data_IF_637328482746
#
_entry.id   IF_637328482746
#
_cell.length_a   1.000
_cell.length_b   1.000
_cell.length_c   1.000
_cell.angle_alpha   90.00
_cell.angle_beta   90.00
_cell.angle_gamma   90.00
#
_symmetry.space_group_name_H-M   'P 1'
#
loop_
_entity.id
_entity.type
_entity.pdbx_description
1 polymer ?
#
# COMPACT_ATOMS: atom_id res chain seq x y z
N UNK A 1 17.19 19.48 27.01
CA UNK A 1 15.35 19.69 27.29
C UNK A 1 14.55 19.67 25.76
N UNK A 2 14.68 19.13 24.89
CA UNK A 2 14.01 19.66 23.75
C UNK A 2 12.66 19.45 23.95
N UNK A 3 11.68 20.30 24.42
CA UNK A 3 10.39 19.91 24.36
C UNK A 3 9.68 18.89 23.16
N UNK A 4 8.88 18.14 23.54
CA UNK A 4 8.46 16.71 22.59
C UNK A 4 7.49 17.53 21.47
N UNK A 5 8.23 17.80 20.21
CA UNK A 5 7.49 18.11 19.10
C UNK A 5 6.78 16.68 18.74
N UNK A 6 5.31 17.07 18.44
CA UNK A 6 4.41 15.97 18.52
C UNK A 6 5.00 14.70 16.92
N UNK A 7 4.45 13.65 17.30
CA UNK A 7 4.41 12.74 16.19
C UNK A 7 3.60 13.79 14.60
N UNK A 8 4.98 14.00 13.90
CA UNK A 8 4.66 14.83 12.34
C UNK A 8 3.79 14.18 11.24
N UNK A 9 3.57 12.64 11.42
CA UNK A 9 2.97 11.45 10.76
C UNK A 9 1.50 11.90 11.37
N UNK A 10 1.08 11.98 12.35
CA UNK A 10 -0.28 12.22 13.33
C UNK A 10 -0.52 13.39 12.90
N UNK A 11 0.34 13.92 12.71
CA UNK A 11 -0.19 16.01 12.54
C UNK A 11 -0.33 16.26 10.85
N UNK A 12 0.11 15.45 10.49
CA UNK A 12 -0.28 15.73 8.99
C UNK A 12 -1.68 14.91 8.62
N UNK A 13 -1.52 13.73 9.33
CA UNK A 13 -2.88 12.88 9.41
C UNK A 13 -4.20 13.69 9.33
N UNK A 14 -3.93 14.34 10.97
CA UNK A 14 -4.78 15.53 11.33
C UNK A 14 -5.55 17.06 10.74
N UNK A 15 -4.45 17.22 9.78
CA UNK A 15 -4.63 18.55 8.75
C UNK A 15 -5.15 17.96 7.61
N UNK A 16 -5.05 16.77 7.55
CA UNK A 16 -5.37 16.55 5.45
C UNK A 16 -6.90 16.01 5.93
N UNK A 17 -6.89 15.34 7.51
CA UNK A 17 -8.80 15.36 7.36
C UNK A 17 -9.70 16.26 7.90
N UNK A 18 -9.00 17.60 8.27
CA UNK A 18 -9.47 18.83 8.81
C UNK A 18 -9.88 19.14 6.94
N UNK A 19 -8.72 19.13 6.06
CA UNK A 19 -9.11 19.81 4.93
C UNK A 19 -10.76 18.79 3.82
N UNK A 20 -10.72 17.81 4.54
CA UNK A 20 -11.60 16.79 3.45
C UNK A 20 -12.96 17.31 3.98
N UNK A 21 -12.54 17.56 5.41
CA UNK A 21 -14.09 17.47 6.17
C UNK A 21 -14.47 19.10 5.62
N UNK A 22 -13.70 20.00 5.62
CA UNK A 22 -13.94 21.23 5.13
C UNK A 22 -14.30 21.27 3.34
N UNK A 23 -14.01 20.52 2.81
CA UNK A 23 -14.04 20.32 1.49
C UNK A 23 -15.58 19.42 1.21
N UNK A 24 -16.31 19.28 2.34
CA UNK A 24 -17.77 18.02 3.11
C UNK A 24 -17.11 16.73 2.26
N UNK A 25 -16.18 16.42 2.36
CA UNK A 25 -16.16 14.41 2.01
C UNK A 25 -15.35 13.75 3.19
N UNK A 26 -16.70 13.56 4.47
CA UNK A 26 -16.95 13.02 5.42
C UNK A 26 -15.94 11.37 5.63
N UNK A 27 -16.43 10.76 4.37
CA UNK A 27 -16.28 9.68 4.12
C UNK A 27 -14.64 9.62 3.92
N UNK A 28 -14.03 10.43 2.72
CA UNK A 28 -12.67 10.32 2.43
C UNK A 28 -11.45 10.58 4.11
N UNK A 29 -12.13 11.48 4.80
CA UNK A 29 -11.50 11.89 6.22
C UNK A 29 -11.98 10.48 7.15
N UNK A 30 -12.86 10.17 7.07
CA UNK A 30 -12.75 8.96 7.97
C UNK A 30 -11.80 7.83 7.61
N UNK A 31 -11.79 7.60 6.20
CA UNK A 31 -10.90 6.76 5.34
C UNK A 31 -9.47 6.82 6.29
N UNK A 32 -9.12 8.31 5.64
CA UNK A 32 -7.54 8.96 6.34
C UNK A 32 -7.10 9.06 7.78
N UNK A 33 -8.48 8.84 8.13
CA UNK A 33 -8.13 9.20 9.75
C UNK A 33 -8.12 7.54 10.45
N UNK A 34 -8.33 6.71 9.94
CA UNK A 34 -8.10 5.18 10.50
C UNK A 34 -6.66 4.44 9.82
N UNK A 35 -6.68 5.40 8.93
CA UNK A 35 -5.09 5.64 7.85
C UNK A 35 -4.15 5.46 8.98
N UNK A 36 -3.02 4.91 8.39
CA UNK A 36 -1.39 5.90 9.10
C UNK A 36 -0.77 6.32 8.20
N UNK A 37 -0.38 7.10 8.23
CA UNK A 37 0.28 8.04 7.50
C UNK A 37 2.11 7.96 7.64
N UNK A 38 2.95 7.45 6.66
CA UNK A 38 4.35 7.75 6.59
C UNK A 38 4.61 8.92 6.09
N UNK A 39 5.90 9.13 6.21
CA UNK A 39 7.03 10.14 5.39
C UNK A 39 8.03 9.38 4.98
N UNK A 40 8.61 9.79 3.54
CA UNK A 40 10.00 8.79 3.42
C UNK A 40 10.75 9.90 3.96
N UNK A 41 12.30 9.02 4.67
CA UNK A 41 13.19 9.94 4.55
C UNK A 41 13.67 10.70 3.95
N UNK A 42 13.75 9.89 2.73
CA UNK A 42 14.55 10.94 1.93
C UNK A 42 13.77 11.70 1.26
N UNK A 43 14.27 13.26 0.76
CA UNK A 43 13.29 14.42 0.50
C UNK A 43 13.86 14.61 -0.90
N UNK A 44 13.49 14.86 -2.15
CA UNK A 44 14.47 15.28 -2.72
C UNK A 44 14.48 16.77 -3.16
N UNK A 45 15.59 17.48 -3.18
CA UNK A 45 15.71 18.68 -3.71
C UNK A 45 15.31 19.51 -5.15
N UNK A 46 13.71 19.94 -4.89
CA UNK A 46 13.46 20.71 -6.74
C UNK A 46 13.95 22.28 -5.91
N UNK A 47 14.11 23.07 -7.83
CA UNK A 47 14.23 23.76 -7.80
C UNK A 47 12.52 24.30 -8.71
N UNK A 48 11.77 25.35 -8.13
CA UNK A 48 10.95 25.71 -8.58
C UNK A 48 10.42 27.51 -8.75
N UNK A 49 11.13 27.96 -9.75
CA UNK A 49 11.16 29.16 -10.23
C UNK A 49 12.72 29.61 -9.24
N UNK A 50 12.65 30.36 -8.78
CA UNK A 50 13.47 31.27 -7.66
C UNK A 50 14.19 29.96 -5.99
N UNK A 51 13.06 29.30 -5.75
CA UNK A 51 12.75 28.72 -4.90
C UNK A 51 13.30 27.33 -4.58
N UNK A 52 14.06 27.01 -3.76
CA UNK A 52 14.59 25.70 -3.53
C UNK A 52 13.77 25.07 -2.16
N UNK A 53 13.12 23.96 -2.67
CA UNK A 53 12.01 23.30 -1.94
C UNK A 53 12.30 21.70 -1.79
N UNK A 54 12.14 21.07 -0.75
CA UNK A 54 12.32 19.71 0.12
C UNK A 54 10.99 18.52 -0.84
N UNK A 55 11.29 18.28 -2.04
CA UNK A 55 9.52 17.47 -2.33
C UNK A 55 9.49 15.91 -1.48
N UNK A 56 8.56 15.95 -0.78
CA UNK A 56 8.61 14.68 0.06
C UNK A 56 7.32 14.03 -0.17
N UNK A 57 7.68 12.62 -0.75
CA UNK A 57 7.10 11.32 -0.75
C UNK A 57 5.99 10.67 0.42
N UNK A 58 4.92 10.58 0.40
CA UNK A 58 4.19 10.13 1.46
C UNK A 58 3.27 8.74 1.43
N UNK A 59 3.61 7.79 2.44
CA UNK A 59 3.00 6.81 2.61
C UNK A 59 1.36 6.93 3.18
N UNK A 60 0.56 6.28 2.66
CA UNK A 60 -0.87 6.42 3.13
C UNK A 60 -1.20 4.49 3.21
N UNK A 61 -1.31 3.75 3.92
CA UNK A 61 -1.43 2.69 4.82
C UNK A 61 -2.99 2.28 5.41
N UNK A 62 -4.30 1.67 4.78
CA UNK A 62 -5.54 1.50 4.80
C UNK A 62 -5.61 -0.08 4.98
N UNK A 63 -6.57 -0.13 5.44
CA UNK A 63 -7.72 -1.62 5.74
C UNK A 63 -8.21 -1.68 4.59
N UNK A 64 -7.71 -3.25 4.19
CA UNK A 64 -8.70 -3.56 2.73
C UNK A 64 -9.58 -3.35 2.49
N UNK A 65 -11.05 -2.76 3.16
CA UNK A 65 -12.35 -2.43 2.83
C UNK A 65 -11.69 -1.05 2.27
N UNK A 66 -11.17 -0.02 3.04
CA UNK A 66 -10.64 1.31 3.09
C UNK A 66 -9.61 1.66 1.37
N UNK A 67 -9.11 0.34 1.18
CA UNK A 67 -8.38 0.60 -0.50
C UNK A 67 -9.21 0.07 -1.39
N UNK A 68 -10.49 -0.68 -1.18
CA UNK A 68 -11.75 -0.60 -2.25
C UNK A 68 -12.52 -0.08 -2.34
N UNK A 69 -12.89 0.62 -1.36
CA UNK A 69 -13.52 2.08 -1.55
C UNK A 69 -13.18 3.11 -1.72
N UNK A 70 -11.35 3.46 -1.74
CA UNK A 70 -11.09 4.57 -2.08
C UNK A 70 -10.75 4.75 -4.11
N UNK A 71 -10.83 2.58 -4.66
CA UNK A 71 -11.00 2.52 -5.66
C UNK A 71 -11.96 2.30 -6.29
N UNK A 72 -13.63 2.60 -5.65
CA UNK A 72 -14.21 2.27 -6.25
C UNK A 72 -14.89 3.71 -7.17
N UNK A 73 -14.55 4.51 -6.57
CA UNK A 73 -14.68 6.67 -6.45
C UNK A 73 -13.76 6.59 -7.69
N UNK A 74 -13.59 6.74 -8.86
CA UNK A 74 -12.87 7.04 -10.33
C UNK A 74 -11.88 8.61 -9.39
N UNK A 75 -12.50 9.03 -8.45
CA UNK A 75 -11.59 10.48 -7.75
C UNK A 75 -11.07 10.40 -6.24
N UNK A 76 -11.46 9.25 -5.66
CA UNK A 76 -11.43 9.56 -4.05
C UNK A 76 -9.79 9.72 -4.18
N UNK A 77 -9.47 8.79 -4.55
CA UNK A 77 -7.74 8.98 -4.31
C UNK A 77 -7.07 10.26 -4.71
N UNK A 78 -7.41 10.83 -5.91
CA UNK A 78 -6.69 12.32 -6.46
C UNK A 78 -7.41 13.54 -5.45
N UNK A 79 -8.74 13.30 -4.74
CA UNK A 79 -8.63 14.24 -4.12
C UNK A 79 -8.44 14.10 -2.59
N UNK A 80 -7.60 13.08 -2.22
CA UNK A 80 -7.23 12.54 -0.71
C UNK A 80 -5.24 12.99 -1.23
N UNK A 81 -5.21 12.78 -2.32
CA UNK A 81 -3.59 13.09 -2.74
C UNK A 81 -3.58 14.79 -3.09
N UNK A 82 -4.64 15.40 -3.62
CA UNK A 82 -4.74 16.98 -3.17
C UNK A 82 -4.76 17.26 -2.12
N UNK A 83 -5.67 16.80 -0.85
CA UNK A 83 -5.16 17.60 0.23
C UNK A 83 -4.47 17.23 1.30
N UNK A 84 -3.43 15.93 0.85
CA UNK A 84 -2.10 15.65 1.74
C UNK A 84 -1.25 17.20 0.39
N UNK A 85 -1.19 17.08 -0.24
CA UNK A 85 -0.49 17.90 -1.33
C UNK A 85 -0.74 19.60 -0.46
N UNK A 86 -1.45 19.61 -0.40
CA UNK A 86 -2.26 21.05 0.61
C UNK A 86 -1.72 21.22 1.93
N UNK A 87 -1.60 20.11 2.24
CA UNK A 87 -1.52 20.17 3.61
C UNK A 87 0.23 19.70 3.89
N UNK A 88 0.71 19.59 3.33
CA UNK A 88 2.87 19.68 2.55
C UNK A 88 3.20 20.80 2.55
N UNK A 89 2.50 21.55 1.80
CA UNK A 89 3.13 22.51 0.53
C UNK A 89 3.50 23.77 2.06
N UNK A 90 4.33 23.93 1.58
CA UNK A 90 4.98 25.46 2.69
C UNK A 90 5.63 26.18 1.94
N UNK A 91 6.88 27.16 2.30
CA UNK A 91 7.51 27.83 1.20
C UNK A 91 8.95 26.74 1.49
N UNK A 92 9.12 25.63 2.05
CA UNK A 92 10.25 24.86 1.71
C UNK A 92 9.97 23.19 1.77
N UNK A 93 8.46 22.91 1.47
CA UNK A 93 8.08 21.47 0.81
C UNK A 93 7.26 21.62 -0.06
N UNK A 94 7.10 20.63 -1.19
CA UNK A 94 6.12 20.38 -1.64
C UNK A 94 5.79 18.40 -1.79
N UNK A 95 4.49 18.16 -1.79
CA UNK A 95 4.48 17.17 -2.02
C UNK A 95 4.90 16.26 -3.80
N UNK A 96 5.63 15.72 -3.54
CA UNK A 96 6.10 14.86 -4.58
C UNK A 96 5.59 13.59 -5.48
N UNK A 97 5.03 12.53 -4.04
CA UNK A 97 4.61 11.41 -4.15
C UNK A 97 3.37 11.31 -3.39
N UNK A 98 2.25 10.57 -3.48
CA UNK A 98 1.36 9.72 -2.48
C UNK A 98 0.57 7.99 -2.86
N UNK A 99 1.19 7.15 -1.96
CA UNK A 99 1.66 6.12 -2.74
C UNK A 99 -0.07 5.55 -1.18
N UNK A 100 -0.24 4.72 -2.01
CA UNK A 100 -1.38 4.24 -1.45
C UNK A 100 -1.05 2.78 -1.42
N UNK A 101 -1.07 2.09 0.09
CA UNK A 101 -1.07 1.13 0.86
C UNK A 101 -1.93 -0.05 1.23
N UNK A 102 -2.24 -1.37 1.06
CA UNK A 102 -2.95 -2.36 1.92
C UNK A 102 -2.26 -2.73 3.28
N UNK A 103 -2.82 -1.89 4.51
CA UNK A 103 -1.98 -2.57 5.42
C UNK A 103 -2.27 -4.15 5.90
N UNK A 104 -1.06 -4.34 6.11
CA UNK A 104 -0.73 -5.81 6.28
C UNK A 104 -0.86 -5.90 7.56
N UNK A 105 -1.80 -7.29 8.20
CA UNK A 105 -1.98 -8.01 9.75
C UNK A 105 -0.60 -7.76 10.18
N UNK A 106 -0.61 -7.01 10.89
CA UNK A 106 0.59 -7.09 12.26
C UNK A 106 0.70 -7.81 12.79
N UNK A 107 1.78 -8.58 13.32
CA UNK A 107 2.06 -9.54 14.40
C UNK A 107 2.11 -8.47 15.86
N UNK A 108 2.79 -7.07 15.84
CA UNK A 108 2.41 -6.59 17.15
C UNK A 108 2.63 -4.97 16.30
N UNK A 109 1.87 -4.11 16.99
CA UNK A 109 1.77 -2.79 16.14
C UNK A 109 3.06 -1.34 15.73
N UNK A 110 3.87 -1.97 16.13
CA UNK A 110 5.05 -1.69 16.03
C UNK A 110 6.32 -1.68 14.78
N UNK A 111 5.82 -1.60 13.80
CA UNK A 111 6.71 -1.52 12.45
C UNK A 111 6.31 -0.46 11.43
N UNK A 112 6.81 0.99 11.91
CA UNK A 112 7.00 1.59 10.70
C UNK A 112 7.87 1.69 9.68
N UNK A 113 7.86 2.32 8.95
CA UNK A 113 8.96 2.88 7.76
C UNK A 113 9.00 2.00 6.44
N UNK A 114 9.52 0.94 6.84
CA UNK A 114 10.12 0.65 5.37
C UNK A 114 9.31 -0.09 4.23
N UNK A 115 8.38 -0.04 4.95
CA UNK A 115 7.56 -1.17 3.97
C UNK A 115 6.81 0.23 2.44
N UNK A 116 6.67 1.57 2.67
CA UNK A 116 6.01 2.63 2.22
C UNK A 116 7.19 3.44 1.17
N UNK A 117 8.36 3.45 0.74
CA UNK A 117 9.22 4.29 -0.10
C UNK A 117 10.27 3.01 -0.57
N UNK A 118 11.24 3.27 -1.85
CA UNK A 118 11.91 2.57 -2.43
C UNK A 118 13.26 3.54 -2.04
N UNK A 119 13.29 4.59 -0.99
CA UNK A 119 14.53 5.43 -1.30
C UNK A 119 15.00 5.74 0.09
N UNK A 120 14.24 4.83 1.19
CA UNK A 120 14.62 5.11 2.77
C UNK A 120 15.82 4.15 3.11
N UNK A 121 16.46 5.27 4.05
CA UNK A 121 17.47 4.47 5.02
C UNK A 121 17.33 3.10 5.63
N UNK A 122 17.99 2.60 4.80
CA UNK A 122 17.28 0.84 5.51
C UNK A 122 18.02 1.02 7.39
N UNK A 123 16.73 0.85 7.98
CA UNK A 123 16.69 0.23 9.42
C UNK A 123 16.15 -0.83 9.36
N UNK A 124 16.66 -1.83 8.52
CA UNK A 124 15.88 -3.13 8.23
C UNK A 124 14.56 -3.27 8.83
N UNK A 125 13.79 -2.92 7.37
CA UNK A 125 12.07 -3.11 8.05
C UNK A 125 12.13 -4.78 8.06
N UNK A 126 11.52 -5.36 8.59
CA UNK A 126 10.85 -6.50 8.91
C UNK A 126 9.83 -7.25 7.55
N UNK A 127 10.59 -7.84 6.04
CA UNK A 127 10.04 -8.37 5.54
C UNK A 127 8.50 -8.66 5.31
N UNK A 128 7.91 -8.25 4.71
CA UNK A 128 6.75 -8.79 4.72
C UNK A 128 6.68 -10.35 4.52
N UNK A 129 6.04 -11.37 5.32
CA UNK A 129 6.12 -12.79 5.24
C UNK A 129 5.03 -12.88 4.53
N UNK A 130 5.04 -14.18 3.92
CA UNK A 130 4.02 -14.70 2.71
C UNK A 130 2.83 -15.10 3.29
N UNK A 131 2.76 -15.78 4.41
CA UNK A 131 1.73 -15.28 5.44
C UNK A 131 0.74 -14.46 5.35
N UNK A 132 1.56 -12.76 6.23
CA UNK A 132 0.80 -11.69 5.76
C UNK A 132 0.38 -11.08 5.00
N UNK A 133 1.08 -11.07 3.81
CA UNK A 133 0.56 -10.67 2.59
C UNK A 133 -1.02 -11.71 1.95
N UNK A 134 -0.75 -12.96 2.09
CA UNK A 134 -1.46 -13.89 1.81
C UNK A 134 -3.03 -13.89 2.45
N UNK A 135 -3.02 -12.94 4.11
CA UNK A 135 -3.88 -12.90 4.74
C UNK A 135 -4.84 -11.38 4.36
N UNK A 136 -3.71 -10.88 3.61
CA UNK A 136 -4.32 -9.23 3.22
C UNK A 136 -4.78 -9.23 1.95
N UNK A 137 -4.54 -10.20 0.96
CA UNK A 137 -4.97 -10.60 -0.41
C UNK A 137 -6.41 -11.21 -0.39
N UNK A 138 -6.40 -12.29 0.82
CA UNK A 138 -7.89 -13.07 0.80
C UNK A 138 -8.67 -11.75 1.86
N UNK A 139 -8.34 -10.94 2.73
CA UNK A 139 -8.97 -9.99 2.84
C UNK A 139 -9.37 -8.36 1.52
N UNK A 140 -8.87 -8.34 1.14
CA UNK A 140 -8.95 -7.58 -0.27
C UNK A 140 -9.91 -8.35 -1.16
N UNK A 141 -10.02 -9.75 -1.16
CA UNK A 141 -10.98 -10.45 -1.72
C UNK A 141 -12.48 -10.20 -1.50
N UNK A 142 -12.63 -10.88 0.12
CA UNK A 142 -13.32 -10.44 0.37
C UNK A 142 -13.96 -8.98 0.30
N UNK A 143 -13.24 -8.08 0.48
CA UNK A 143 -13.56 -6.51 0.54
C UNK A 143 -14.13 -6.31 -1.20
N UNK A 144 -13.53 -6.54 -1.69
CA UNK A 144 -14.16 -6.52 -3.04
C UNK A 144 -15.76 -7.37 -3.73
N UNK A 145 -15.86 -7.84 -2.51
CA UNK A 145 -17.04 -9.24 -2.66
C UNK A 145 -16.65 -10.14 -4.02
N UNK A 146 -15.23 -10.63 -3.72
CA UNK A 146 -15.06 -11.88 -5.07
C UNK A 146 -14.77 -13.36 -4.16
N UNK A 147 -16.07 -13.76 -3.61
CA UNK A 147 -16.35 -14.71 -2.46
C UNK A 147 -15.91 -16.07 -3.34
N UNK A 148 -15.80 -15.90 -4.26
CA UNK A 148 -14.82 -17.62 -4.95
C UNK A 148 -13.32 -17.35 -5.40
N UNK A 149 -13.08 -15.86 -5.56
CA UNK A 149 -11.54 -15.97 -5.14
C UNK A 149 -10.67 -15.87 -3.64
N UNK A 150 -12.01 -15.18 -2.70
CA UNK A 150 -11.77 -15.46 -1.36
C UNK A 150 -11.55 -16.72 -0.97
N UNK A 151 -12.59 -17.60 -1.24
CA UNK A 151 -12.89 -19.08 -1.07
C UNK A 151 -11.21 -20.19 -1.48
N UNK A 152 -10.85 -19.56 -2.51
CA UNK A 152 -9.98 -20.18 -3.49
C UNK A 152 -8.76 -19.92 -2.68
N UNK A 153 -8.27 -18.64 -2.21
CA UNK A 153 -7.19 -18.23 -1.65
C UNK A 153 -6.75 -18.57 0.04
N UNK A 154 -8.59 -18.58 0.66
CA UNK A 154 -8.29 -18.90 1.82
C UNK A 154 -7.99 -20.15 2.14
N UNK A 155 -7.91 -21.33 1.39
CA UNK A 155 -7.66 -22.68 1.05
C UNK A 155 -6.30 -22.78 0.50
N UNK A 156 -5.43 -21.84 -0.06
CA UNK A 156 -4.69 -21.44 -1.01
C UNK A 156 -3.48 -20.82 -0.26
N UNK A 157 -1.98 -21.50 -0.40
CA UNK A 157 -0.58 -20.77 0.48
C UNK A 157 -0.14 -19.50 -0.82
N UNK A 158 0.93 -18.64 0.08
CA UNK A 158 1.86 -17.77 -0.81
C UNK A 158 2.67 -17.98 -0.53
N UNK A 159 3.78 -18.27 -2.00
CA UNK A 159 5.16 -18.27 -1.27
C UNK A 159 5.42 -17.16 -2.49
N UNK A 160 7.10 -16.52 -1.92
CA UNK A 160 7.85 -15.97 -2.70
C UNK A 160 9.41 -16.30 -2.27
N UNK A 161 9.78 -15.78 -4.02
CA UNK A 161 11.22 -15.94 -4.86
C UNK A 161 12.02 -14.87 -5.16
N UNK A 162 13.03 -14.58 -4.78
CA UNK A 162 13.97 -13.69 -5.49
C UNK A 162 13.99 -13.83 -6.90
N UNK A 163 13.84 -12.95 -8.08
CA UNK A 163 13.87 -12.97 -9.57
C UNK A 163 15.62 -12.84 -10.14
N UNK A 164 16.20 -14.09 -10.37
CA UNK A 164 17.74 -13.84 -10.37
C UNK A 164 17.60 -13.25 -11.61
N UNK A 165 18.98 -12.41 -11.73
CA UNK A 165 19.71 -11.41 -12.76
C UNK A 165 18.80 -9.99 -13.13
N UNK A 166 17.81 -10.28 -11.66
CA UNK A 166 17.33 -8.44 -11.60
C UNK A 166 18.05 -7.71 -10.89
N UNK A 167 17.79 -6.64 -11.41
CA UNK A 167 19.18 -5.29 -11.09
C UNK A 167 18.20 -4.51 -9.69
N UNK A 168 17.77 -5.39 -8.64
CA UNK A 168 16.69 -5.15 -7.76
C UNK A 168 16.47 -5.69 -7.01
N UNK A 169 15.27 -5.38 -6.07
CA UNK A 169 14.77 -6.28 -5.45
C UNK A 169 13.31 -6.91 -5.75
N UNK A 170 13.36 -7.54 -7.02
CA UNK A 170 12.08 -8.26 -7.44
C UNK A 170 11.97 -9.26 -7.15
N UNK A 171 10.93 -9.69 -6.78
CA UNK A 171 9.99 -10.48 -6.20
C UNK A 171 9.21 -11.56 -6.99
N UNK A 172 9.18 -12.75 -7.42
CA UNK A 172 7.87 -13.32 -8.06
C UNK A 172 7.22 -13.80 -6.26
N UNK A 173 5.92 -13.81 -6.94
CA UNK A 173 5.13 -14.54 -5.71
C UNK A 173 4.25 -15.46 -6.37
N UNK A 174 4.56 -16.27 -5.97
CA UNK A 174 3.88 -17.96 -6.24
C UNK A 174 2.38 -17.65 -5.52
N UNK A 175 0.68 -18.21 -6.01
CA UNK A 175 -0.19 -18.34 -5.46
C UNK A 175 -0.31 -20.24 -5.46
N UNK A 176 0.15 -21.08 -4.39
CA UNK A 176 -0.66 -22.19 -4.62
C UNK A 176 -1.64 -22.59 -4.43
N UNK A 177 -2.40 -23.41 -5.18
CA UNK A 177 -3.53 -23.89 -4.66
C UNK A 177 -3.97 -25.29 -5.07
N UNK A 178 -4.79 -25.65 -4.32
CA UNK A 178 -5.54 -27.32 -4.83
C UNK A 178 -5.92 -27.49 -6.45
N UNK A 179 -5.33 -28.73 -6.51
CA UNK A 179 -5.31 -29.36 -7.90
C UNK A 179 -6.61 -28.67 -8.72
N UNK A 180 -8.07 -28.74 -7.94
CA UNK A 180 -9.49 -28.45 -8.41
C UNK A 180 -9.70 -26.85 -8.41
N UNK A 181 -8.90 -26.30 -7.61
CA UNK A 181 -8.96 -24.53 -7.40
C UNK A 181 -7.87 -23.70 -8.67
N UNK A 182 -7.05 -24.97 -8.81
CA UNK A 182 -6.25 -24.35 -9.73
C UNK A 182 -6.54 -24.57 -11.31
N UNK A 183 -6.84 -25.53 -11.57
CA UNK A 183 -7.77 -26.13 -13.10
C UNK A 183 -8.81 -24.82 -13.34
N UNK A 184 -9.85 -24.68 -11.84
CA UNK A 184 -10.64 -23.63 -12.15
C UNK A 184 -10.34 -22.37 -12.46
N UNK A 185 -9.11 -21.82 -11.82
CA UNK A 185 -8.35 -20.66 -12.45
C UNK A 185 -8.10 -20.58 -13.44
N UNK A 186 -7.32 -21.37 -14.15
CA UNK A 186 -6.73 -21.61 -15.25
C UNK A 186 -7.79 -21.98 -16.46
N UNK A 187 -8.43 -22.17 -16.16
CA UNK A 187 -10.25 -22.13 -17.02
C UNK A 187 -10.92 -20.77 -16.69
N UNK A 188 -11.05 -20.40 -16.28
CA UNK A 188 -11.35 -18.52 -16.21
C UNK A 188 -10.18 -17.51 -15.71
N UNK A 189 -9.82 -16.80 -16.50
CA UNK A 189 -9.04 -15.98 -17.13
C UNK A 189 -9.40 -14.72 -16.01
N UNK A 190 -10.78 -14.37 -16.05
CA UNK A 190 -11.11 -13.27 -14.86
C UNK A 190 -10.64 -13.59 -13.74
N UNK A 191 -10.98 -14.81 -12.99
CA UNK A 191 -10.86 -15.27 -11.64
C UNK A 191 -9.22 -14.84 -11.75
N UNK A 192 -8.12 -15.60 -12.76
CA UNK A 192 -6.90 -15.35 -12.22
C UNK A 192 -6.39 -14.07 -12.34
N UNK A 193 -6.93 -13.17 -13.61
CA UNK A 193 -6.29 -11.79 -13.57
C UNK A 193 -6.10 -10.87 -12.29
N UNK A 194 -7.84 -11.55 -10.97
CA UNK A 194 -8.17 -11.09 -10.39
C UNK A 194 -7.06 -11.41 -9.08
N UNK A 195 -7.47 -12.40 -8.45
CA UNK A 195 -6.02 -12.91 -7.70
C UNK A 195 -4.39 -12.08 -8.11
N UNK A 196 -4.10 -12.16 -8.96
CA UNK A 196 -2.63 -11.73 -9.73
C UNK A 196 -2.83 -10.37 -9.19
N UNK A 197 -3.79 -9.29 -9.18
CA UNK A 197 -4.20 -8.26 -9.46
C UNK A 197 -4.19 -7.76 -7.46
N UNK A 198 -5.27 -8.92 -6.91
CA UNK A 198 -4.96 -8.68 -5.49
C UNK A 198 -3.80 -8.95 -4.62
N UNK A 199 -2.97 -10.10 -5.43
CA UNK A 199 -1.86 -10.27 -4.83
C UNK A 199 -0.90 -9.18 -4.75
N UNK A 200 -0.97 -8.27 -6.45
CA UNK A 200 0.11 -6.99 -6.74
C UNK A 200 -0.15 -6.25 -5.49
N UNK A 201 -1.66 -5.86 -5.59
CA UNK A 201 -1.88 -4.79 -4.48
C UNK A 201 -1.70 -4.88 -2.82
N UNK A 202 -1.49 -6.16 -2.60
CA UNK A 202 -0.89 -6.42 -0.96
C UNK A 202 0.25 -6.34 -0.70
N UNK A 203 0.99 -7.29 -2.39
CA UNK A 203 2.33 -7.34 -2.11
C UNK A 203 3.36 -6.10 -2.30
N UNK A 204 2.46 -4.52 -2.67
CA UNK A 204 2.89 -3.71 -3.20
C UNK A 204 3.16 -2.96 -2.15
N UNK A 205 4.31 -3.21 -1.47
CA UNK A 205 5.74 -2.23 -0.46
C UNK A 205 6.17 -1.34 -1.81
N UNK A 206 7.09 -0.18 -1.25
CA UNK A 206 7.73 0.37 -1.97
C UNK A 206 9.10 0.37 -2.21
N UNK A 207 9.64 -1.25 -1.39
CA UNK A 207 10.83 -1.84 -1.06
C UNK A 207 10.70 -2.84 -1.93
N UNK A 208 9.25 -3.39 -2.41
CA UNK A 208 9.29 -4.74 -3.16
C UNK A 208 8.58 -4.10 -4.36
N UNK A 209 9.34 -4.72 -5.76
CA UNK A 209 8.99 -4.62 -6.95
C UNK A 209 7.98 -5.72 -7.21
N UNK A 210 7.34 -5.78 -7.37
CA UNK A 210 6.83 -7.01 -7.74
C UNK A 210 6.90 -7.66 -9.56
N UNK A 211 7.70 -8.29 -9.99
CA UNK A 211 8.25 -8.49 -10.74
C UNK A 211 6.95 -9.64 -11.87
N UNK A 212 6.87 -10.84 -10.96
CA UNK A 212 5.86 -11.69 -11.41
C UNK A 212 4.61 -12.22 -10.38
N UNK A 213 3.70 -12.29 -10.52
CA UNK A 213 2.36 -12.85 -9.78
C UNK A 213 2.19 -14.57 -10.94
N UNK A 214 2.13 -15.73 -10.10
CA UNK A 214 2.16 -17.03 -11.09
C UNK A 214 1.46 -18.04 -9.84
N UNK A 215 0.04 -18.52 -10.32
CA UNK A 215 -0.61 -19.47 -9.95
C UNK A 215 0.27 -20.69 -10.24
N UNK A 216 0.16 -21.61 -9.40
CA UNK A 216 0.76 -23.29 -9.53
C UNK A 216 -0.19 -24.24 -8.44
N UNK A 217 0.26 -25.60 -8.78
CA UNK A 217 -0.35 -26.38 -7.90
C UNK A 217 0.30 -26.59 -6.65
N UNK A 218 -0.58 -26.51 -5.47
CA UNK A 218 0.44 -27.19 -4.38
C UNK A 218 0.44 -28.67 -4.29
N UNK A 219 1.67 -29.02 -4.10
CA UNK A 219 2.40 -30.78 -4.17
C UNK A 219 1.93 -31.32 -2.64
#
# INVERSE_FOLDING_TARGET
MTAGAGDPRLALRESVVRLLRASRREELASIVARGEVELCPTTEAWQIGERSVLAQRIGLLVDAEDYVELHREARAVDLVRASFAIAVRSFETELLDLALFVRLPAPTREASWGRAYRSAPAVSPEEPTPGRVHAAVVALATAYGRIEAAEILERGELEVAPIADATGSLRKWVVLLDPPDFVRAERDTQLTSQIESMVRAAAAGATVQIGEVSLAVRR
#
